data_IF_999748798870
#
_entry.id   IF_999748798870
#
_cell.length_a   1.000
_cell.length_b   1.000
_cell.length_c   1.000
_cell.angle_alpha   90.00
_cell.angle_beta   90.00
_cell.angle_gamma   90.00
#
_symmetry.space_group_name_H-M   'P 1'
#
loop_
_entity.id
_entity.type
_entity.pdbx_description
1 polymer ?
#
# COMPACT_ATOMS: atom_id res chain seq x y z
N UNK A 1 -8.44 -6.50 7.04
CA UNK A 1 -8.75 -7.28 5.81
C UNK A 1 -9.37 -6.21 4.86
N UNK A 2 -8.73 -6.97 3.64
CA UNK A 2 -8.75 -5.56 2.35
C UNK A 2 -9.98 -5.46 1.94
N UNK A 3 -10.94 -5.52 2.59
CA UNK A 3 -11.83 -4.74 2.49
C UNK A 3 -12.09 -3.06 2.92
N UNK A 4 -10.74 -2.90 3.87
CA UNK A 4 -10.65 -0.89 3.80
C UNK A 4 -10.19 -0.98 3.10
N UNK A 5 -9.40 -1.38 2.08
CA UNK A 5 -8.88 -0.46 0.57
C UNK A 5 -9.59 -0.47 0.20
N UNK A 6 -10.91 -1.79 -0.11
CA UNK A 6 -11.76 -1.66 -1.10
C UNK A 6 -12.92 -0.72 -0.77
N UNK A 7 -13.41 -0.15 0.36
CA UNK A 7 -14.24 1.29 0.78
C UNK A 7 -13.37 2.19 0.61
N UNK A 8 -11.88 2.41 1.38
CA UNK A 8 -11.28 4.01 0.52
C UNK A 8 -11.34 4.60 -0.63
N UNK A 9 -12.25 5.77 -0.09
CA UNK A 9 -12.71 6.67 -1.93
C UNK A 9 -11.19 6.88 -2.15
N UNK A 10 -9.84 7.16 -1.49
CA UNK A 10 -8.37 7.94 -1.50
C UNK A 10 -7.83 6.56 -1.47
N UNK A 11 -7.21 6.19 -2.65
CA UNK A 11 -6.19 4.90 -2.30
C UNK A 11 -4.89 4.98 -2.96
N UNK A 12 -3.57 5.04 -2.74
CA UNK A 12 -2.64 5.00 -4.20
C UNK A 12 -2.28 3.70 -4.38
N UNK A 13 -1.85 3.33 -5.53
CA UNK A 13 -1.31 1.95 -6.07
C UNK A 13 -0.52 1.91 -6.53
N UNK A 14 0.73 1.24 -6.24
CA UNK A 14 2.01 1.13 -6.46
C UNK A 14 3.30 1.95 -5.41
N UNK A 15 4.66 1.36 -5.41
CA UNK A 15 5.57 1.69 -4.91
C UNK A 15 5.55 3.17 -4.60
N UNK A 16 5.58 3.59 -6.01
CA UNK A 16 6.13 5.59 -6.35
C UNK A 16 5.08 6.34 -5.95
N UNK A 17 4.16 6.10 -5.98
CA UNK A 17 2.62 6.67 -5.20
C UNK A 17 2.58 6.31 -3.58
N UNK A 18 2.89 5.49 -3.08
CA UNK A 18 2.61 4.77 -1.63
C UNK A 18 4.00 5.63 -1.14
N UNK A 19 5.10 5.69 -1.56
CA UNK A 19 6.18 6.16 -1.01
C UNK A 19 5.86 7.91 -1.06
N UNK A 20 5.11 8.32 -2.14
CA UNK A 20 4.98 9.80 -2.42
C UNK A 20 3.66 10.21 -1.33
N UNK A 21 2.82 9.45 -0.98
CA UNK A 21 1.77 9.83 -0.10
C UNK A 21 2.12 9.51 1.60
N UNK A 22 3.23 8.17 1.63
CA UNK A 22 3.43 8.58 2.80
C UNK A 22 4.39 9.39 3.44
N UNK A 23 5.54 9.87 2.23
CA UNK A 23 6.23 10.93 2.64
C UNK A 23 5.19 12.49 2.88
N UNK A 24 3.81 12.20 2.30
CA UNK A 24 3.47 13.60 2.63
C UNK A 24 2.71 13.33 4.09
N UNK A 25 2.50 12.42 4.46
CA UNK A 25 1.72 12.14 6.00
C UNK A 25 0.45 11.84 5.38
N UNK A 26 -0.21 11.39 4.20
CA UNK A 26 -1.73 11.43 3.84
C UNK A 26 -1.90 9.98 3.70
N UNK A 27 -0.48 8.81 4.05
CA UNK A 27 -1.12 7.60 4.19
C UNK A 27 -1.74 7.29 5.30
N UNK A 28 -2.74 6.57 5.47
CA UNK A 28 -3.18 5.76 6.88
C UNK A 28 -2.73 4.67 7.05
N UNK A 29 -2.57 3.51 6.12
CA UNK A 29 -2.23 2.23 5.79
C UNK A 29 -1.91 1.95 4.96
N UNK A 30 -0.75 0.83 4.87
CA UNK A 30 -0.12 0.77 3.60
C UNK A 30 -0.02 -1.18 3.53
N UNK A 31 -0.57 -1.33 2.23
CA UNK A 31 -0.18 -2.88 2.21
C UNK A 31 0.79 -3.22 0.90
N UNK A 32 1.18 -4.86 1.16
CA UNK A 32 2.34 -4.92 0.66
C UNK A 32 2.01 -6.47 0.12
N UNK A 33 2.23 -6.81 -0.70
CA UNK A 33 2.11 -8.32 -1.18
C UNK A 33 3.32 -8.86 -0.84
N UNK A 34 3.44 -10.33 -0.55
CA UNK A 34 4.66 -10.98 -0.18
C UNK A 34 5.74 -11.33 -1.12
N UNK A 35 4.83 -11.45 -2.21
CA UNK A 35 5.26 -11.97 -3.62
C UNK A 35 6.44 -10.37 -4.45
N UNK A 36 6.50 -9.29 -3.45
CA UNK A 36 6.65 -8.46 -4.29
C UNK A 36 8.78 -8.61 -4.09
N UNK A 37 9.76 -8.18 -4.95
CA UNK A 37 11.05 -7.66 -4.17
C UNK A 37 11.49 -7.56 -2.95
N UNK A 38 12.03 -8.41 -2.61
CA UNK A 38 12.95 -7.50 -1.02
C UNK A 38 12.88 -6.46 -1.25
N UNK A 39 13.91 -5.58 -2.30
CA UNK A 39 14.24 -4.15 -2.84
C UNK A 39 12.94 -3.38 -1.82
N UNK A 40 11.85 -3.78 -2.77
CA UNK A 40 10.70 -2.86 -2.48
C UNK A 40 9.95 -2.77 -1.54
N UNK A 41 10.30 -4.21 -0.65
CA UNK A 41 9.40 -4.53 0.82
C UNK A 41 10.01 -4.00 1.71
N UNK A 42 12.03 -3.93 1.79
CA UNK A 42 12.50 -3.34 2.47
C UNK A 42 12.38 -1.53 2.53
N UNK A 43 12.34 -1.17 1.33
CA UNK A 43 12.02 0.15 1.05
C UNK A 43 10.91 1.18 1.84
N UNK A 44 9.95 0.23 1.59
CA UNK A 44 8.07 0.45 2.27
C UNK A 44 8.18 0.27 3.33
N UNK A 45 9.20 -0.83 3.96
CA UNK A 45 8.88 -1.26 5.20
C UNK A 45 9.71 0.78 6.49
N UNK A 46 10.65 0.65 5.66
CA UNK A 46 11.60 1.67 6.37
C UNK A 46 11.02 3.06 5.97
N UNK A 47 10.36 3.20 5.08
CA UNK A 47 9.71 4.67 5.16
C UNK A 47 8.62 4.38 5.95
N UNK A 48 7.54 3.64 6.01
CA UNK A 48 6.32 3.47 6.65
C UNK A 48 7.00 3.61 8.28
N UNK A 49 8.34 2.97 8.58
CA UNK A 49 8.43 2.66 10.12
C UNK A 49 9.17 4.04 10.30
N UNK A 50 9.99 4.69 9.36
CA UNK A 50 9.89 5.86 10.12
C UNK A 50 8.91 7.71 10.36
N UNK A 51 7.90 7.35 9.21
CA UNK A 51 6.59 8.06 9.38
C UNK A 51 5.55 7.56 10.34
N UNK A 52 5.44 6.29 10.85
CA UNK A 52 4.42 5.74 12.07
C UNK A 52 3.60 5.32 11.08
N UNK A 53 3.84 4.48 9.77
CA UNK A 53 2.54 3.93 8.87
C UNK A 53 2.29 2.74 9.39
N UNK A 54 1.08 2.15 9.24
CA UNK A 54 0.52 0.83 9.49
C UNK A 54 0.98 0.08 8.11
N UNK A 55 1.78 -1.12 8.57
CA UNK A 55 1.94 -1.95 7.34
C UNK A 55 0.94 -3.08 7.59
N UNK A 56 0.40 -3.66 6.37
CA UNK A 56 -0.26 -5.12 6.16
C UNK A 56 0.02 -5.85 5.12
N UNK A 57 0.67 -7.00 5.28
CA UNK A 57 1.22 -8.03 4.31
C UNK A 57 0.36 -8.66 3.68
N UNK A 58 0.12 -9.13 2.58
CA UNK A 58 -1.27 -9.48 1.93
C UNK A 58 -0.25 -10.62 0.59
N UNK A 59 -0.87 -12.11 0.78
CA UNK A 59 -0.60 -13.09 0.15
C UNK A 59 -0.19 -13.05 -1.14
N UNK A 60 -0.90 -12.43 -1.90
CA UNK A 60 -0.45 -12.00 -3.42
C UNK A 60 -0.59 -10.94 -4.40
N UNK A 61 0.16 -9.75 -5.05
CA UNK A 61 -0.30 -9.10 -6.04
C UNK A 61 -1.50 -8.79 -6.45
N UNK A 62 -2.00 -9.89 -6.79
CA UNK A 62 -3.08 -10.02 -7.56
C UNK A 62 -4.20 -9.81 -6.61
N UNK A 63 -4.34 -10.58 -5.58
CA UNK A 63 -5.73 -10.10 -4.75
C UNK A 63 -5.08 -8.40 -4.04
N UNK A 64 -4.22 -8.00 -3.91
CA UNK A 64 -4.14 -6.76 -3.80
C UNK A 64 -4.54 -5.42 -4.82
N UNK A 65 -4.51 -5.98 -6.09
CA UNK A 65 -5.12 -5.73 -7.44
C UNK A 65 -6.01 -5.54 -7.39
N UNK A 66 -6.93 -6.63 -7.07
CA UNK A 66 -8.35 -7.01 -6.93
C UNK A 66 -9.20 -6.11 -5.82
N UNK A 67 -8.53 -6.40 -5.23
CA UNK A 67 -8.71 -5.12 -3.71
C UNK A 67 -9.07 -3.83 -4.00
N UNK A 68 -8.04 -3.70 -4.64
CA UNK A 68 -7.63 -1.93 -5.41
C UNK A 68 -8.69 -1.76 -6.80
N UNK A 69 -9.52 -2.74 -7.08
CA UNK A 69 -10.09 -2.51 -8.52
C UNK A 69 -9.42 -2.23 -9.62
N UNK A 70 -8.24 -3.22 -9.98
CA UNK A 70 -7.35 -2.80 -11.38
C UNK A 70 -6.65 -4.28 -11.48
N UNK A 71 -7.19 -3.92 -12.84
CA UNK A 71 -6.83 -5.48 -13.24
C UNK A 71 -5.02 -5.97 -13.67
N UNK A 72 -4.19 -5.21 -13.26
CA UNK A 72 -2.93 -5.52 -13.21
C UNK A 72 -2.49 -5.48 -11.46
N UNK A 73 -1.86 -6.72 -11.37
CA UNK A 73 -1.47 -7.06 -10.19
C UNK A 73 -0.54 -5.64 -9.37
N UNK A 74 -0.90 -5.66 -7.57
CA UNK A 74 0.06 -4.44 -7.52
C UNK A 74 0.59 -4.90 -6.78
N UNK A 75 1.93 -4.40 -6.51
CA UNK A 75 3.17 -4.51 -5.73
C UNK A 75 2.70 -3.98 -4.01
N UNK A 76 2.44 -2.64 -4.19
CA UNK A 76 2.00 -2.01 -2.99
C UNK A 76 0.99 -0.91 -3.10
N UNK A 77 -0.12 -0.86 -2.45
CA UNK A 77 -1.12 0.01 -2.22
C UNK A 77 -1.09 0.74 -1.01
N UNK A 78 -1.44 2.25 -0.95
CA UNK A 78 -2.10 2.56 0.75
C UNK A 78 -3.14 3.15 0.84
N UNK A 79 -3.89 3.51 1.29
CA UNK A 79 -4.80 3.83 2.03
C UNK A 79 -4.36 5.32 2.35
N UNK A 80 -5.59 6.36 1.70
CA UNK A 80 -4.48 8.02 1.89
C UNK A 80 -6.32 8.58 3.18
N UNK A 81 -5.65 9.02 4.40
CA UNK A 81 -6.81 9.77 4.94
C UNK A 81 -7.11 10.73 4.17
N UNK A 82 -8.46 11.24 3.69
CA UNK A 82 -8.72 12.47 3.45
C UNK A 82 -8.92 13.97 4.31
N UNK A 83 -7.99 14.64 4.75
CA UNK A 83 -8.32 15.74 5.76
C UNK A 83 -8.47 16.78 4.64
#
# INVERSE_FOLDING_TARGET
>A
MLEDLKKASNRTVGMKQTLKAVERGKAEKVYLAKDVDDYISQKVKDTCQSYDVDIIMVDSMKELGEACNITVGAATAAILKDV
#
